data_IF_715657570304
#
_entry.id   IF_715657570304
#
_cell.length_a   1.000
_cell.length_b   1.000
_cell.length_c   1.000
_cell.angle_alpha   90.00
_cell.angle_beta   90.00
_cell.angle_gamma   90.00
#
_symmetry.space_group_name_H-M   'P 1'
#
loop_
_entity.id
_entity.type
_entity.pdbx_description
1 polymer ?
2 polymer ?
3 non-polymer ?
4 water ?
#
loop_
_entity_poly.entity_id
_entity_poly.type
_entity_poly.pdbx_seq_one_letter_code
_entity_poly.pdbx_strand_id
2 'polyribonucleotide' 'UUCUGC' ?
#
# COMPACT_ATOMS: atom_id res chain seq x y z
N UNK A 1 4.74 19.75 -6.59
CA UNK A 1 6.08 19.31 -6.95
C UNK A 1 6.61 18.23 -6.02
N UNK A 2 6.84 17.03 -6.55
CA UNK A 2 7.48 15.96 -5.80
C UNK A 2 8.25 15.09 -6.77
N UNK A 3 8.75 13.96 -6.28
CA UNK A 3 9.58 13.06 -7.07
C UNK A 3 8.86 12.48 -8.28
N UNK A 4 7.55 12.71 -8.41
CA UNK A 4 6.79 12.15 -9.52
C UNK A 4 6.26 13.21 -10.48
N UNK A 5 6.67 14.47 -10.31
CA UNK A 5 6.31 15.50 -11.27
C UNK A 5 6.99 15.23 -12.60
N UNK A 6 6.23 15.44 -13.69
CA UNK A 6 6.70 15.17 -15.04
C UNK A 6 7.20 16.47 -15.64
N UNK A 7 8.49 16.52 -15.97
CA UNK A 7 9.11 17.68 -16.60
C UNK A 7 9.49 17.31 -18.02
N UNK A 8 8.89 17.99 -19.00
CA UNK A 8 9.07 17.61 -20.40
C UNK A 8 10.52 17.81 -20.85
N UNK A 9 11.15 18.90 -20.42
CA UNK A 9 12.50 19.20 -20.88
C UNK A 9 13.47 18.10 -20.52
N UNK A 10 13.36 17.56 -19.30
CA UNK A 10 14.27 16.51 -18.86
C UNK A 10 13.92 15.14 -19.46
N UNK A 11 12.70 14.98 -19.98
CA UNK A 11 12.39 13.79 -20.77
C UNK A 11 13.07 13.87 -22.13
N UNK A 12 12.98 15.02 -22.78
CA UNK A 12 13.56 15.17 -24.12
C UNK A 12 15.07 14.99 -24.11
N UNK A 13 15.74 15.50 -23.08
CA UNK A 13 17.19 15.41 -23.00
C UNK A 13 17.69 14.06 -22.48
N UNK A 14 16.80 13.19 -22.04
CA UNK A 14 17.19 11.89 -21.54
C UNK A 14 17.59 11.85 -20.08
N UNK A 15 17.38 12.93 -19.34
CA UNK A 15 17.70 12.93 -17.91
C UNK A 15 16.77 12.01 -17.15
N UNK A 16 15.48 11.99 -17.51
CA UNK A 16 14.49 11.13 -16.88
C UNK A 16 13.99 10.12 -17.91
N UNK A 17 14.34 8.84 -17.70
CA UNK A 17 13.96 7.78 -18.62
C UNK A 17 12.81 6.94 -18.11
N UNK A 18 12.05 7.44 -17.14
CA UNK A 18 10.87 6.72 -16.68
C UNK A 18 9.79 6.72 -17.76
N UNK A 19 9.07 5.61 -17.87
CA UNK A 19 8.09 5.42 -18.93
C UNK A 19 6.66 5.22 -18.45
N UNK A 20 6.44 4.93 -17.18
CA UNK A 20 5.11 4.64 -16.67
C UNK A 20 4.52 5.90 -16.04
N UNK A 21 3.28 6.21 -16.40
CA UNK A 21 2.62 7.45 -16.03
C UNK A 21 1.30 7.15 -15.35
N UNK A 22 0.98 7.91 -14.31
CA UNK A 22 -0.33 7.87 -13.68
C UNK A 22 -1.21 8.96 -14.26
N UNK A 23 -2.37 8.57 -14.78
CA UNK A 23 -3.37 9.50 -15.31
C UNK A 23 -4.39 9.77 -14.23
N UNK A 24 -4.68 11.05 -13.98
CA UNK A 24 -5.42 11.45 -12.79
C UNK A 24 -6.79 12.06 -13.14
N UNK A 25 -7.68 12.01 -12.14
CA UNK A 25 -8.96 12.71 -12.15
C UNK A 25 -9.93 12.15 -13.21
N UNK A 26 -9.82 10.87 -13.51
CA UNK A 26 -10.70 10.25 -14.51
C UNK A 26 -12.13 10.20 -13.97
N UNK A 27 -13.14 10.64 -14.73
CA UNK A 27 -14.52 10.47 -14.27
C UNK A 27 -14.82 9.00 -14.04
N UNK A 28 -15.52 8.72 -12.93
CA UNK A 28 -15.61 7.35 -12.45
C UNK A 28 -16.46 6.45 -13.35
N UNK A 29 -17.18 7.00 -14.33
CA UNK A 29 -17.96 6.21 -15.25
C UNK A 29 -17.20 5.86 -16.53
N UNK A 30 -15.98 6.37 -16.70
CA UNK A 30 -15.12 5.90 -17.78
C UNK A 30 -14.89 4.41 -17.67
N UNK A 31 -14.84 3.73 -18.81
CA UNK A 31 -14.45 2.34 -18.88
C UNK A 31 -13.04 2.23 -19.44
N UNK A 32 -12.46 1.03 -19.31
CA UNK A 32 -11.13 0.80 -19.87
C UNK A 32 -11.11 1.08 -21.37
N UNK A 33 -12.16 0.66 -22.09
CA UNK A 33 -12.21 0.89 -23.52
C UNK A 33 -12.26 2.38 -23.85
N UNK A 34 -13.08 3.13 -23.12
CA UNK A 34 -13.13 4.58 -23.33
C UNK A 34 -11.77 5.22 -23.09
N UNK A 35 -11.07 4.80 -22.03
CA UNK A 35 -9.76 5.35 -21.75
C UNK A 35 -8.77 5.01 -22.86
N UNK A 36 -8.80 3.76 -23.33
CA UNK A 36 -7.97 3.35 -24.45
C UNK A 36 -8.23 4.22 -25.68
N UNK A 37 -9.50 4.49 -25.99
CA UNK A 37 -9.84 5.34 -27.13
C UNK A 37 -9.39 6.77 -26.90
N UNK A 38 -9.57 7.28 -25.67
CA UNK A 38 -9.13 8.63 -25.34
C UNK A 38 -7.62 8.78 -25.59
N UNK A 39 -6.83 7.82 -25.15
CA UNK A 39 -5.38 7.90 -25.32
C UNK A 39 -5.01 7.73 -26.79
N UNK A 40 -5.72 6.86 -27.51
CA UNK A 40 -5.38 6.58 -28.90
C UNK A 40 -5.61 7.77 -29.82
N UNK A 41 -6.33 8.80 -29.36
CA UNK A 41 -6.52 9.99 -30.18
C UNK A 41 -5.18 10.62 -30.53
N UNK A 42 -4.27 10.68 -29.55
CA UNK A 42 -2.96 11.27 -29.74
C UNK A 42 -1.81 10.28 -29.59
N UNK A 43 -2.05 9.09 -29.05
CA UNK A 43 -0.94 8.21 -28.69
C UNK A 43 -1.20 6.76 -29.10
N UNK A 44 -1.89 6.54 -30.20
CA UNK A 44 -2.14 5.18 -30.67
C UNK A 44 -0.84 4.49 -31.01
N UNK A 45 -0.64 3.29 -30.45
CA UNK A 45 0.52 2.49 -30.73
C UNK A 45 1.79 2.91 -30.03
N UNK A 46 1.71 3.77 -29.00
CA UNK A 46 2.89 4.25 -28.31
C UNK A 46 3.03 3.69 -26.90
N UNK A 47 2.07 2.88 -26.43
CA UNK A 47 2.14 2.33 -25.09
C UNK A 47 1.88 0.84 -25.13
N UNK A 48 2.36 0.14 -24.10
CA UNK A 48 2.26 -1.32 -24.04
C UNK A 48 1.67 -1.84 -22.73
N UNK A 49 1.15 -0.96 -21.88
CA UNK A 49 0.44 -1.39 -20.68
C UNK A 49 -0.60 -0.34 -20.34
N UNK A 50 -1.79 -0.79 -19.98
CA UNK A 50 -2.85 0.12 -19.55
C UNK A 50 -3.69 -0.56 -18.49
N UNK A 51 -3.91 0.12 -17.36
CA UNK A 51 -4.73 -0.40 -16.29
C UNK A 51 -5.56 0.72 -15.68
N UNK A 52 -6.89 0.54 -15.73
CA UNK A 52 -7.83 1.42 -15.05
C UNK A 52 -8.65 0.54 -14.11
N UNK A 53 -8.40 0.68 -12.81
CA UNK A 53 -9.05 -0.21 -11.85
C UNK A 53 -10.53 0.11 -11.73
N UNK A 54 -11.37 -0.92 -11.83
CA UNK A 54 -12.82 -0.80 -11.75
C UNK A 54 -13.29 -1.40 -10.45
N UNK A 55 -13.94 -0.59 -9.61
CA UNK A 55 -14.57 -1.09 -8.39
C UNK A 55 -15.89 -1.75 -8.77
N UNK A 56 -15.91 -3.09 -8.75
CA UNK A 56 -17.06 -3.83 -9.27
C UNK A 56 -18.31 -3.62 -8.42
N UNK A 57 -18.15 -3.37 -7.12
CA UNK A 57 -19.31 -3.14 -6.24
C UNK A 57 -20.11 -1.96 -6.75
N UNK A 58 -19.50 -0.78 -6.78
CA UNK A 58 -20.11 0.37 -7.45
C UNK A 58 -20.09 0.15 -8.96
N UNK A 59 -20.58 1.14 -9.70
CA UNK A 59 -20.44 1.17 -11.15
C UNK A 59 -19.35 2.14 -11.57
N UNK A 60 -18.23 2.17 -10.85
CA UNK A 60 -17.28 3.26 -10.97
C UNK A 60 -15.85 2.74 -10.98
N UNK A 61 -14.98 3.49 -11.65
CA UNK A 61 -13.54 3.28 -11.56
C UNK A 61 -12.97 4.10 -10.41
N UNK A 62 -11.70 3.83 -10.08
CA UNK A 62 -11.09 4.46 -8.92
C UNK A 62 -10.64 5.89 -9.18
N UNK A 63 -10.82 6.40 -10.40
CA UNK A 63 -10.49 7.77 -10.72
C UNK A 63 -9.09 8.00 -11.25
N UNK A 64 -8.29 6.94 -11.42
CA UNK A 64 -6.94 7.10 -11.95
C UNK A 64 -6.53 5.82 -12.69
N UNK A 65 -5.47 5.94 -13.48
CA UNK A 65 -5.02 4.84 -14.32
C UNK A 65 -3.52 4.91 -14.51
N UNK A 66 -2.93 3.78 -14.89
CA UNK A 66 -1.50 3.67 -15.11
C UNK A 66 -1.23 3.17 -16.52
N UNK A 67 -0.28 3.81 -17.19
CA UNK A 67 0.05 3.50 -18.57
C UNK A 67 1.56 3.51 -18.73
N UNK A 68 2.09 2.50 -19.41
CA UNK A 68 3.50 2.42 -19.71
C UNK A 68 3.71 2.76 -21.18
N UNK A 69 4.39 3.88 -21.44
CA UNK A 69 4.77 4.24 -22.79
C UNK A 69 6.03 3.49 -23.20
N UNK A 70 6.10 3.15 -24.49
CA UNK A 70 7.24 2.37 -24.96
C UNK A 70 8.50 3.23 -24.98
N UNK A 71 8.38 4.50 -25.34
CA UNK A 71 9.47 5.45 -25.27
C UNK A 71 9.07 6.64 -24.41
N UNK A 72 9.97 7.16 -23.59
CA UNK A 72 9.61 8.28 -22.71
C UNK A 72 9.12 9.51 -23.45
N UNK A 73 9.59 9.74 -24.69
CA UNK A 73 9.17 10.91 -25.44
C UNK A 73 7.67 10.94 -25.67
N UNK A 74 7.03 9.77 -25.71
CA UNK A 74 5.58 9.73 -25.90
C UNK A 74 4.82 10.39 -24.75
N UNK A 75 5.45 10.54 -23.59
CA UNK A 75 4.82 11.25 -22.49
C UNK A 75 4.62 12.71 -22.83
N UNK A 76 5.61 13.31 -23.52
CA UNK A 76 5.48 14.70 -23.94
C UNK A 76 4.29 14.86 -24.89
N UNK A 77 4.15 13.95 -25.84
CA UNK A 77 3.02 13.97 -26.76
C UNK A 77 1.69 13.93 -26.02
N UNK A 78 1.55 12.98 -25.11
CA UNK A 78 0.29 12.86 -24.37
C UNK A 78 0.08 14.04 -23.44
N UNK A 79 1.12 14.42 -22.70
CA UNK A 79 0.97 15.49 -21.72
C UNK A 79 0.63 16.82 -22.35
N UNK A 80 1.37 17.19 -23.41
CA UNK A 80 1.14 18.48 -24.04
C UNK A 80 -0.24 18.58 -24.68
N UNK A 81 -0.84 17.46 -25.07
CA UNK A 81 -2.14 17.47 -25.70
C UNK A 81 -3.30 17.40 -24.71
N UNK A 82 -3.11 16.73 -23.56
CA UNK A 82 -4.22 16.44 -22.68
C UNK A 82 -4.16 17.11 -21.31
N UNK A 83 -2.97 17.44 -20.81
CA UNK A 83 -2.87 18.02 -19.47
C UNK A 83 -3.54 19.38 -19.46
N UNK A 84 -4.38 19.62 -18.45
CA UNK A 84 -5.11 20.87 -18.33
C UNK A 84 -6.45 20.89 -19.02
N UNK A 85 -6.77 19.88 -19.82
CA UNK A 85 -8.03 19.83 -20.55
C UNK A 85 -9.07 19.06 -19.75
N UNK A 86 -10.33 19.33 -20.08
CA UNK A 86 -11.46 18.71 -19.37
C UNK A 86 -11.67 17.28 -19.84
N UNK A 87 -11.93 16.38 -18.89
CA UNK A 87 -12.29 15.01 -19.26
C UNK A 87 -13.64 14.97 -19.94
N UNK A 88 -14.51 15.92 -19.62
CA UNK A 88 -15.84 16.04 -20.20
C UNK A 88 -16.07 17.50 -20.52
N UNK A 89 -16.43 17.81 -21.77
CA UNK A 89 -16.54 19.20 -22.21
C UNK A 89 -17.61 19.97 -21.47
N UNK A 90 -18.51 19.30 -20.75
CA UNK A 90 -19.59 19.96 -20.03
C UNK A 90 -19.29 20.18 -18.55
N UNK A 91 -18.10 19.82 -18.07
CA UNK A 91 -17.82 19.88 -16.64
C UNK A 91 -16.40 20.35 -16.40
N UNK A 92 -16.27 21.46 -15.68
CA UNK A 92 -14.97 22.03 -15.36
C UNK A 92 -14.26 21.29 -14.23
N UNK A 93 -14.94 20.35 -13.56
CA UNK A 93 -14.43 19.77 -12.33
C UNK A 93 -13.22 18.87 -12.60
N UNK A 94 -13.39 17.88 -13.46
CA UNK A 94 -12.35 16.88 -13.69
C UNK A 94 -11.44 17.32 -14.82
N UNK A 95 -10.17 17.55 -14.50
CA UNK A 95 -9.16 18.00 -15.44
C UNK A 95 -8.08 16.93 -15.55
N UNK A 96 -7.70 16.60 -16.77
CA UNK A 96 -6.67 15.60 -16.99
C UNK A 96 -5.31 16.08 -16.49
N UNK A 97 -4.65 15.25 -15.69
CA UNK A 97 -3.32 15.55 -15.20
C UNK A 97 -2.54 14.25 -15.09
N UNK A 98 -1.21 14.37 -15.12
CA UNK A 98 -0.34 13.21 -15.11
C UNK A 98 0.76 13.39 -14.06
N UNK A 99 1.35 12.26 -13.69
CA UNK A 99 2.55 12.21 -12.88
C UNK A 99 3.20 10.86 -13.10
N UNK A 100 4.44 10.73 -12.65
CA UNK A 100 5.14 9.46 -12.79
C UNK A 100 4.51 8.42 -11.88
N UNK A 101 4.45 7.18 -12.36
CA UNK A 101 3.93 6.08 -11.56
C UNK A 101 4.98 5.57 -10.60
N UNK A 102 4.52 4.95 -9.50
CA UNK A 102 5.43 4.40 -8.51
C UNK A 102 5.99 3.05 -8.90
N UNK A 103 5.33 2.35 -9.83
CA UNK A 103 5.85 1.11 -10.42
C UNK A 103 6.23 1.42 -11.85
N UNK A 104 7.50 1.18 -12.20
CA UNK A 104 8.06 1.62 -13.47
C UNK A 104 8.41 0.42 -14.34
N UNK A 105 7.91 0.42 -15.57
CA UNK A 105 8.33 -0.56 -16.56
C UNK A 105 7.29 -1.65 -16.82
N UNK A 106 7.20 -2.05 -18.10
CA UNK A 106 6.29 -3.12 -18.49
C UNK A 106 6.57 -4.41 -17.72
N UNK A 107 7.85 -4.78 -17.62
CA UNK A 107 8.23 -6.00 -16.91
C UNK A 107 7.77 -5.97 -15.46
N UNK A 108 7.94 -4.84 -14.77
CA UNK A 108 7.54 -4.75 -13.38
C UNK A 108 6.03 -4.75 -13.24
N UNK A 109 5.32 -4.11 -14.16
CA UNK A 109 3.86 -4.07 -14.09
C UNK A 109 3.27 -5.46 -14.38
N UNK A 110 3.90 -6.21 -15.29
CA UNK A 110 3.46 -7.58 -15.55
C UNK A 110 3.64 -8.44 -14.31
N UNK A 111 4.80 -8.34 -13.67
CA UNK A 111 5.06 -9.09 -12.45
C UNK A 111 4.11 -8.68 -11.32
N UNK A 112 3.72 -7.40 -11.29
CA UNK A 112 2.79 -6.94 -10.26
C UNK A 112 1.43 -7.60 -10.40
N UNK A 113 0.93 -7.73 -11.62
CA UNK A 113 -0.46 -8.12 -11.82
C UNK A 113 -0.66 -9.55 -12.28
N UNK A 114 0.37 -10.23 -12.77
CA UNK A 114 0.16 -11.57 -13.32
C UNK A 114 -0.33 -12.55 -12.24
N UNK A 115 0.04 -12.31 -10.98
CA UNK A 115 -0.41 -13.14 -9.88
C UNK A 115 -1.55 -12.49 -9.10
N UNK A 116 -2.06 -11.36 -9.57
CA UNK A 116 -3.06 -10.62 -8.83
C UNK A 116 -4.44 -11.26 -8.99
N UNK A 117 -5.30 -11.00 -7.99
CA UNK A 117 -6.66 -11.53 -8.02
C UNK A 117 -7.53 -10.85 -9.05
N UNK A 118 -7.17 -9.64 -9.49
CA UNK A 118 -7.95 -8.95 -10.51
C UNK A 118 -7.90 -9.67 -11.86
N UNK A 119 -6.91 -10.56 -12.07
CA UNK A 119 -6.80 -11.27 -13.34
C UNK A 119 -7.90 -12.30 -13.55
N UNK A 120 -8.72 -12.55 -12.52
CA UNK A 120 -9.82 -13.49 -12.62
C UNK A 120 -11.18 -12.81 -12.49
N UNK A 121 -11.22 -11.49 -12.33
CA UNK A 121 -12.44 -10.73 -12.56
C UNK A 121 -12.68 -10.66 -14.07
N UNK A 122 -13.73 -9.94 -14.45
CA UNK A 122 -14.08 -9.84 -15.87
C UNK A 122 -12.91 -9.23 -16.64
N UNK A 123 -12.64 -9.69 -17.87
CA UNK A 123 -11.54 -9.11 -18.64
C UNK A 123 -11.67 -7.61 -18.86
N UNK A 124 -12.88 -7.07 -18.79
CA UNK A 124 -13.06 -5.62 -18.91
C UNK A 124 -12.44 -4.87 -17.74
N UNK A 125 -12.12 -5.54 -16.64
CA UNK A 125 -11.54 -4.92 -15.47
C UNK A 125 -10.05 -5.21 -15.31
N UNK A 126 -9.45 -5.98 -16.23
CA UNK A 126 -8.10 -6.48 -16.09
C UNK A 126 -7.09 -5.51 -16.69
N UNK A 127 -5.87 -5.51 -16.16
CA UNK A 127 -4.77 -4.82 -16.86
C UNK A 127 -4.55 -5.44 -18.23
N UNK A 128 -4.11 -4.62 -19.16
CA UNK A 128 -3.85 -5.05 -20.53
C UNK A 128 -2.43 -4.67 -20.92
N UNK A 129 -1.80 -5.53 -21.73
CA UNK A 129 -0.51 -5.23 -22.32
C UNK A 129 -0.65 -5.29 -23.84
N UNK A 130 0.30 -4.65 -24.51
CA UNK A 130 0.28 -4.58 -25.96
C UNK A 130 1.69 -4.82 -26.48
N UNK A 131 1.77 -5.22 -27.75
CA UNK A 131 3.06 -5.56 -28.35
C UNK A 131 3.93 -4.31 -28.40
N UNK A 132 5.17 -4.45 -27.93
CA UNK A 132 6.03 -3.28 -27.74
C UNK A 132 6.73 -2.87 -29.03
N UNK A 133 7.15 -3.84 -29.86
CA UNK A 133 7.95 -3.54 -31.04
C UNK A 133 7.55 -4.43 -32.20
N UNK A 134 7.88 -3.98 -33.41
CA UNK A 134 7.70 -4.77 -34.60
C UNK A 134 6.44 -4.40 -35.37
N UNK A 135 6.12 -5.19 -36.39
CA UNK A 135 4.92 -4.89 -37.20
C UNK A 135 3.62 -5.02 -36.44
N UNK A 136 3.59 -5.77 -35.33
CA UNK A 136 2.40 -5.89 -34.51
C UNK A 136 2.39 -4.95 -33.32
N UNK A 137 3.18 -3.88 -33.37
CA UNK A 137 3.24 -2.95 -32.25
C UNK A 137 1.86 -2.33 -32.02
N UNK A 138 1.44 -2.29 -30.76
CA UNK A 138 0.16 -1.74 -30.40
C UNK A 138 -0.98 -2.74 -30.31
N UNK A 139 -0.85 -3.91 -30.93
CA UNK A 139 -1.87 -4.94 -30.79
C UNK A 139 -1.86 -5.51 -29.39
N UNK A 140 -3.04 -5.91 -28.92
CA UNK A 140 -3.14 -6.51 -27.59
C UNK A 140 -2.51 -7.90 -27.59
N UNK A 141 -1.71 -8.17 -26.58
CA UNK A 141 -0.91 -9.30 -26.13
C UNK A 141 -1.64 -10.05 -25.02
N UNK A 142 -1.60 -11.38 -25.02
CA UNK A 142 -2.11 -12.14 -23.88
C UNK A 142 -1.24 -11.87 -22.65
N UNK A 143 -1.90 -11.59 -21.53
CA UNK A 143 -1.17 -11.37 -20.30
C UNK A 143 -0.52 -12.68 -19.84
N UNK A 144 0.75 -12.65 -19.44
CA UNK A 144 1.41 -13.87 -18.97
C UNK A 144 0.66 -14.52 -17.81
N UNK A 145 0.78 -15.84 -17.74
CA UNK A 145 0.11 -16.62 -16.72
C UNK A 145 0.74 -16.35 -15.35
N UNK A 146 0.03 -16.71 -14.26
CA UNK A 146 0.65 -16.60 -12.93
C UNK A 146 1.90 -17.46 -12.84
N UNK A 147 2.90 -16.94 -12.13
CA UNK A 147 4.20 -17.62 -12.03
C UNK A 147 4.61 -17.83 -10.57
N UNK A 148 3.64 -17.92 -9.67
CA UNK A 148 3.94 -18.13 -8.25
C UNK A 148 3.36 -19.46 -7.75
N UNK B 2 -15.62 3.83 12.46
CA UNK B 2 -15.56 2.98 11.28
C UNK B 2 -15.34 1.53 11.65
N UNK B 3 -15.00 0.70 10.65
CA UNK B 3 -14.83 -0.73 10.87
C UNK B 3 -13.67 -1.05 11.81
N UNK B 4 -12.70 -0.15 11.97
CA UNK B 4 -11.53 -0.40 12.79
C UNK B 4 -11.54 0.36 14.10
N UNK B 5 -12.63 1.07 14.41
CA UNK B 5 -12.74 1.72 15.71
C UNK B 5 -12.89 0.68 16.81
N UNK B 6 -12.22 0.91 17.93
CA UNK B 6 -12.23 -0.02 19.06
C UNK B 6 -13.34 0.40 20.02
N UNK B 7 -14.13 -0.58 20.46
CA UNK B 7 -15.24 -0.38 21.39
C UNK B 7 -15.06 -1.34 22.56
N UNK B 8 -14.81 -0.79 23.75
CA UNK B 8 -14.50 -1.65 24.90
C UNK B 8 -15.69 -2.53 25.26
N UNK B 9 -16.91 -1.98 25.19
CA UNK B 9 -18.09 -2.78 25.51
C UNK B 9 -18.24 -3.96 24.55
N UNK B 10 -17.98 -3.74 23.26
CA UNK B 10 -18.08 -4.82 22.29
C UNK B 10 -17.01 -5.87 22.51
N UNK B 11 -15.87 -5.49 23.08
CA UNK B 11 -14.84 -6.46 23.42
C UNK B 11 -15.25 -7.26 24.65
N UNK B 12 -15.75 -6.57 25.68
CA UNK B 12 -16.08 -7.24 26.94
C UNK B 12 -17.24 -8.20 26.76
N UNK B 13 -18.21 -7.88 25.90
CA UNK B 13 -19.35 -8.76 25.66
C UNK B 13 -19.05 -9.88 24.67
N UNK B 14 -17.85 -9.91 24.09
CA UNK B 14 -17.48 -10.97 23.17
C UNK B 14 -17.95 -10.77 21.75
N UNK B 15 -18.50 -9.61 21.41
CA UNK B 15 -19.03 -9.39 20.07
C UNK B 15 -17.88 -9.19 19.06
N UNK B 16 -16.84 -8.46 19.47
CA UNK B 16 -15.68 -8.22 18.60
C UNK B 16 -14.52 -9.04 19.12
N UNK B 17 -14.09 -10.03 18.33
CA UNK B 17 -13.06 -10.97 18.73
C UNK B 17 -11.70 -10.69 18.10
N UNK B 18 -11.53 -9.54 17.46
CA UNK B 18 -10.26 -9.20 16.86
C UNK B 18 -9.21 -8.94 17.93
N UNK B 19 -7.98 -9.38 17.66
CA UNK B 19 -6.89 -9.27 18.62
C UNK B 19 -5.74 -8.38 18.18
N UNK B 20 -5.60 -8.11 16.89
CA UNK B 20 -4.49 -7.30 16.40
C UNK B 20 -4.89 -5.82 16.40
N UNK B 21 -4.04 -4.99 16.99
CA UNK B 21 -4.36 -3.60 17.25
C UNK B 21 -3.25 -2.72 16.68
N UNK B 22 -3.64 -1.57 16.13
CA UNK B 22 -2.71 -0.54 15.66
C UNK B 22 -2.53 0.49 16.77
N UNK B 23 -1.30 0.68 17.22
CA UNK B 23 -0.96 1.75 18.15
C UNK B 23 -0.50 2.95 17.34
N UNK B 24 -1.15 4.10 17.56
CA UNK B 24 -0.97 5.27 16.69
C UNK B 24 -0.27 6.40 17.42
N UNK B 25 0.24 7.35 16.62
CA UNK B 25 0.82 8.60 17.09
C UNK B 25 2.03 8.35 18.01
N UNK B 26 2.86 7.39 17.63
CA UNK B 26 4.05 7.08 18.42
C UNK B 26 5.13 8.11 18.12
N UNK B 27 5.78 8.66 19.14
CA UNK B 27 6.90 9.59 18.88
C UNK B 27 7.96 8.93 18.01
N UNK B 28 8.48 9.71 17.06
CA UNK B 28 9.29 9.16 15.97
C UNK B 28 10.56 8.50 16.48
N UNK B 29 11.10 8.97 17.61
CA UNK B 29 12.36 8.44 18.12
C UNK B 29 12.19 7.20 19.00
N UNK B 30 10.95 6.71 19.16
CA UNK B 30 10.75 5.45 19.88
C UNK B 30 11.47 4.31 19.18
N UNK B 31 11.99 3.37 19.96
CA UNK B 31 12.52 2.12 19.45
C UNK B 31 11.57 0.98 19.81
N UNK B 32 11.81 -0.18 19.20
CA UNK B 32 10.98 -1.34 19.50
C UNK B 32 11.10 -1.74 20.96
N UNK B 33 12.31 -1.65 21.52
CA UNK B 33 12.50 -2.00 22.92
C UNK B 33 11.79 -1.02 23.84
N UNK B 34 11.87 0.28 23.54
CA UNK B 34 11.15 1.27 24.33
C UNK B 34 9.64 1.03 24.27
N UNK B 35 9.12 0.74 23.08
CA UNK B 35 7.69 0.48 22.94
C UNK B 35 7.29 -0.77 23.70
N UNK B 36 8.11 -1.83 23.61
CA UNK B 36 7.85 -3.05 24.36
C UNK B 36 7.83 -2.78 25.87
N UNK B 37 8.77 -1.95 26.35
CA UNK B 37 8.78 -1.59 27.77
C UNK B 37 7.56 -0.76 28.14
N UNK B 38 7.17 0.16 27.26
CA UNK B 38 5.98 0.99 27.49
C UNK B 38 4.73 0.12 27.60
N UNK B 39 4.58 -0.84 26.69
CA UNK B 39 3.41 -1.72 26.72
C UNK B 39 3.46 -2.64 27.92
N UNK B 40 4.66 -3.09 28.29
CA UNK B 40 4.80 -4.05 29.39
C UNK B 40 4.42 -3.44 30.75
N UNK B 41 4.34 -2.12 30.86
CA UNK B 41 3.95 -1.50 32.12
C UNK B 41 2.57 -1.97 32.54
N UNK B 42 1.64 -2.05 31.59
CA UNK B 42 0.28 -2.47 31.86
C UNK B 42 -0.08 -3.83 31.26
N UNK B 43 0.70 -4.33 30.29
CA UNK B 43 0.25 -5.45 29.49
C UNK B 43 1.34 -6.50 29.29
N UNK B 44 2.19 -6.70 30.29
CA UNK B 44 3.24 -7.70 30.19
C UNK B 44 2.62 -9.10 30.11
N UNK B 45 3.01 -9.85 29.08
CA UNK B 45 2.50 -11.19 28.88
C UNK B 45 1.14 -11.29 28.24
N UNK B 46 0.61 -10.20 27.67
CA UNK B 46 -0.71 -10.21 27.04
C UNK B 46 -0.65 -10.14 25.53
N UNK B 47 0.53 -10.13 24.92
CA UNK B 47 0.63 -10.03 23.47
C UNK B 47 1.74 -10.94 22.97
N UNK B 48 1.62 -11.35 21.71
CA UNK B 48 2.55 -12.30 21.10
C UNK B 48 3.06 -11.85 19.74
N UNK B 49 2.85 -10.60 19.37
CA UNK B 49 3.44 -10.03 18.17
C UNK B 49 3.59 -8.53 18.36
N UNK B 50 4.73 -7.99 17.94
CA UNK B 50 4.98 -6.56 18.04
C UNK B 50 5.90 -6.14 16.91
N UNK B 51 5.49 -5.15 16.13
CA UNK B 51 6.29 -4.65 15.03
C UNK B 51 6.15 -3.14 14.96
N UNK B 52 7.27 -2.44 15.14
CA UNK B 52 7.37 -1.00 14.95
C UNK B 52 8.34 -0.75 13.81
N UNK B 53 7.81 -0.39 12.65
CA UNK B 53 8.64 -0.22 11.46
C UNK B 53 9.60 0.96 11.64
N UNK B 54 10.86 0.75 11.28
CA UNK B 54 11.92 1.73 11.47
C UNK B 54 12.43 2.16 10.10
N UNK B 55 12.32 3.46 9.81
CA UNK B 55 12.90 4.06 8.61
C UNK B 55 14.36 4.37 8.92
N UNK B 56 15.24 3.40 8.63
CA UNK B 56 16.64 3.52 9.02
C UNK B 56 17.43 4.47 8.12
N UNK B 57 16.83 4.98 7.05
CA UNK B 57 17.49 6.04 6.27
C UNK B 57 17.35 7.38 6.97
N UNK B 58 16.14 7.69 7.43
CA UNK B 58 15.86 8.94 8.13
C UNK B 58 15.93 8.78 9.64
N UNK B 59 16.23 7.58 10.14
CA UNK B 59 16.50 7.32 11.56
C UNK B 59 15.31 7.73 12.43
N UNK B 60 14.15 7.16 12.10
CA UNK B 60 12.93 7.38 12.87
C UNK B 60 11.96 6.26 12.54
N UNK B 61 11.02 6.02 13.46
CA UNK B 61 9.97 5.04 13.20
C UNK B 61 8.82 5.69 12.44
N UNK B 62 7.97 4.84 11.86
CA UNK B 62 6.89 5.32 11.00
C UNK B 62 5.73 5.93 11.77
N UNK B 63 5.79 5.97 13.09
CA UNK B 63 4.77 6.61 13.89
C UNK B 63 3.64 5.72 14.36
N UNK B 64 3.66 4.43 14.00
CA UNK B 64 2.61 3.52 14.41
C UNK B 64 3.19 2.12 14.51
N UNK B 65 2.52 1.27 15.28
CA UNK B 65 2.96 -0.10 15.47
C UNK B 65 1.76 -1.03 15.46
N UNK B 66 2.03 -2.30 15.23
CA UNK B 66 1.00 -3.34 15.21
C UNK B 66 1.32 -4.37 16.28
N UNK B 67 0.31 -4.71 17.08
CA UNK B 67 0.46 -5.60 18.23
C UNK B 67 -0.70 -6.58 18.24
N UNK B 68 -0.39 -7.86 18.41
CA UNK B 68 -1.42 -8.89 18.54
C UNK B 68 -1.52 -9.30 20.00
N UNK B 69 -2.66 -8.99 20.63
CA UNK B 69 -2.92 -9.43 21.98
C UNK B 69 -3.35 -10.89 21.98
N UNK B 70 -3.00 -11.58 23.07
CA UNK B 70 -3.28 -13.02 23.16
C UNK B 70 -4.76 -13.25 23.42
N UNK B 71 -5.40 -12.38 24.21
CA UNK B 71 -6.83 -12.37 24.40
C UNK B 71 -7.36 -10.97 24.15
N UNK B 72 -8.56 -10.86 23.55
CA UNK B 72 -9.08 -9.52 23.21
C UNK B 72 -9.29 -8.62 24.42
N UNK B 73 -9.69 -9.16 25.57
CA UNK B 73 -9.92 -8.31 26.74
C UNK B 73 -8.65 -7.57 27.18
N UNK B 74 -7.47 -8.06 26.77
CA UNK B 74 -6.24 -7.32 27.04
C UNK B 74 -6.21 -5.98 26.32
N UNK B 75 -6.99 -5.83 25.25
CA UNK B 75 -7.06 -4.53 24.57
C UNK B 75 -7.67 -3.48 25.49
N UNK B 76 -8.68 -3.88 26.28
CA UNK B 76 -9.32 -2.93 27.20
C UNK B 76 -8.31 -2.44 28.23
N UNK B 77 -7.49 -3.36 28.76
CA UNK B 77 -6.49 -2.98 29.75
C UNK B 77 -5.53 -1.94 29.19
N UNK B 78 -5.00 -2.18 27.99
CA UNK B 78 -4.07 -1.24 27.39
C UNK B 78 -4.78 0.05 26.99
N UNK B 79 -5.93 -0.06 26.35
CA UNK B 79 -6.63 1.13 25.88
C UNK B 79 -7.01 2.06 27.01
N UNK B 80 -7.61 1.50 28.08
CA UNK B 80 -8.03 2.34 29.19
C UNK B 80 -6.84 3.03 29.85
N UNK B 81 -5.68 2.39 29.87
CA UNK B 81 -4.53 3.00 30.52
C UNK B 81 -3.88 4.07 29.64
N UNK B 82 -3.79 3.82 28.33
CA UNK B 82 -2.93 4.63 27.47
C UNK B 82 -3.68 5.56 26.52
N UNK B 83 -4.87 5.19 26.05
CA UNK B 83 -5.53 5.98 25.02
C UNK B 83 -5.87 7.36 25.55
N UNK B 84 -5.59 8.39 24.75
CA UNK B 84 -5.84 9.76 25.14
C UNK B 84 -4.79 10.37 26.03
N UNK B 85 -3.80 9.60 26.48
CA UNK B 85 -2.74 10.13 27.31
C UNK B 85 -1.57 10.58 26.44
N UNK B 86 -0.93 11.67 26.83
CA UNK B 86 0.30 12.09 26.17
C UNK B 86 1.40 11.09 26.43
N UNK B 87 2.20 10.82 25.39
CA UNK B 87 3.37 9.96 25.57
C UNK B 87 4.35 10.54 26.58
N UNK B 88 4.31 11.87 26.80
CA UNK B 88 5.11 12.57 27.82
C UNK B 88 6.59 12.26 27.71
N UNK B 89 7.03 11.87 26.50
CA UNK B 89 8.39 11.44 26.25
C UNK B 89 8.87 12.15 25.00
N UNK B 90 10.16 12.43 24.94
CA UNK B 90 10.71 13.39 23.99
C UNK B 90 9.96 14.70 24.27
N UNK B 91 9.74 15.56 23.27
CA UNK B 91 8.84 16.68 23.51
C UNK B 91 7.64 16.56 22.59
N UNK B 92 7.03 15.38 22.56
CA UNK B 92 5.90 15.10 21.70
C UNK B 92 4.62 15.70 22.27
N UNK B 93 3.75 16.15 21.37
CA UNK B 93 2.40 16.58 21.72
C UNK B 93 1.35 15.57 21.29
N UNK B 94 1.77 14.41 20.80
CA UNK B 94 0.84 13.41 20.31
C UNK B 94 0.27 12.59 21.45
N UNK B 95 -1.03 12.31 21.38
CA UNK B 95 -1.71 11.46 22.34
C UNK B 95 -1.74 10.05 21.78
N UNK B 96 -1.56 9.07 22.66
CA UNK B 96 -1.64 7.67 22.23
C UNK B 96 -3.07 7.33 21.85
N UNK B 97 -3.22 6.57 20.76
CA UNK B 97 -4.52 6.16 20.27
C UNK B 97 -4.40 4.76 19.69
N UNK B 98 -5.55 4.09 19.53
CA UNK B 98 -5.56 2.73 19.00
C UNK B 98 -6.71 2.55 18.02
N UNK B 99 -6.53 1.57 17.14
CA UNK B 99 -7.59 1.07 16.28
C UNK B 99 -7.23 -0.36 15.92
N UNK B 100 -8.17 -1.05 15.25
CA UNK B 100 -7.91 -2.42 14.83
C UNK B 100 -7.00 -2.43 13.61
N UNK B 101 -6.05 -3.37 13.62
CA UNK B 101 -5.19 -3.53 12.47
C UNK B 101 -5.94 -4.19 11.32
N UNK B 102 -5.46 -3.95 10.10
CA UNK B 102 -6.08 -4.53 8.92
C UNK B 102 -5.69 -5.99 8.71
N UNK B 103 -4.57 -6.42 9.28
CA UNK B 103 -4.17 -7.82 9.30
C UNK B 103 -4.40 -8.37 10.70
N UNK B 104 -5.12 -9.47 10.80
CA UNK B 104 -5.56 -10.01 12.08
C UNK B 104 -4.98 -11.39 12.31
N UNK B 105 -4.36 -11.59 13.46
CA UNK B 105 -3.91 -12.90 13.89
C UNK B 105 -2.41 -13.07 13.84
N UNK B 106 -1.87 -13.74 14.85
CA UNK B 106 -0.43 -14.01 14.90
C UNK B 106 0.02 -14.82 13.69
N UNK B 107 -0.77 -15.83 13.32
CA UNK B 107 -0.39 -16.72 12.21
C UNK B 107 -0.34 -15.97 10.89
N UNK B 108 -1.34 -15.11 10.63
CA UNK B 108 -1.32 -14.32 9.41
C UNK B 108 -0.16 -13.33 9.40
N UNK B 109 0.10 -12.69 10.56
CA UNK B 109 1.24 -11.79 10.65
C UNK B 109 2.56 -12.52 10.46
N UNK B 110 2.64 -13.77 10.91
CA UNK B 110 3.84 -14.57 10.66
C UNK B 110 4.00 -14.82 9.17
N UNK B 111 2.92 -15.29 8.52
CA UNK B 111 2.96 -15.50 7.08
C UNK B 111 3.29 -14.22 6.32
N UNK B 112 2.84 -13.07 6.84
CA UNK B 112 3.05 -11.81 6.15
C UNK B 112 4.51 -11.39 6.16
N UNK B 113 5.24 -11.68 7.24
CA UNK B 113 6.57 -11.11 7.42
C UNK B 113 7.70 -12.13 7.33
N UNK B 114 7.42 -13.43 7.38
CA UNK B 114 8.52 -14.39 7.43
C UNK B 114 9.33 -14.42 6.15
N UNK B 115 8.72 -14.05 5.02
CA UNK B 115 9.42 -13.95 3.75
C UNK B 115 9.75 -12.52 3.36
N UNK B 116 9.46 -11.55 4.22
CA UNK B 116 9.65 -10.16 3.87
C UNK B 116 11.13 -9.77 3.95
N UNK B 117 11.45 -8.64 3.31
CA UNK B 117 12.84 -8.19 3.22
C UNK B 117 13.38 -7.68 4.54
N UNK B 118 12.52 -7.27 5.46
CA UNK B 118 13.00 -6.71 6.72
C UNK B 118 13.65 -7.77 7.61
N UNK B 119 13.34 -9.05 7.37
CA UNK B 119 13.96 -10.11 8.17
C UNK B 119 15.45 -10.26 7.88
N UNK B 120 15.92 -9.71 6.76
CA UNK B 120 17.34 -9.67 6.45
C UNK B 120 18.04 -8.45 7.04
N UNK B 121 17.29 -7.54 7.66
CA UNK B 121 17.86 -6.35 8.26
C UNK B 121 18.31 -6.63 9.69
N UNK B 122 18.80 -5.60 10.36
CA UNK B 122 19.26 -5.74 11.73
C UNK B 122 18.09 -6.20 12.62
N UNK B 123 18.32 -7.15 13.52
CA UNK B 123 17.22 -7.69 14.33
C UNK B 123 16.45 -6.65 15.14
N UNK B 124 17.04 -5.51 15.45
CA UNK B 124 16.31 -4.47 16.17
C UNK B 124 15.24 -3.81 15.31
N UNK B 125 15.27 -4.00 14.00
CA UNK B 125 14.27 -3.45 13.10
C UNK B 125 13.23 -4.49 12.68
N UNK B 126 13.32 -5.74 13.19
CA UNK B 126 12.48 -6.83 12.71
C UNK B 126 11.19 -6.94 13.54
N UNK B 127 10.13 -7.45 12.92
CA UNK B 127 8.96 -7.85 13.70
C UNK B 127 9.34 -8.96 14.67
N UNK B 128 8.67 -8.97 15.82
CA UNK B 128 8.98 -9.91 16.88
C UNK B 128 7.73 -10.63 17.33
N UNK B 129 7.88 -11.91 17.66
CA UNK B 129 6.79 -12.72 18.20
C UNK B 129 7.21 -13.24 19.56
N UNK B 130 6.20 -13.59 20.38
CA UNK B 130 6.41 -14.08 21.72
C UNK B 130 5.56 -15.31 21.94
N UNK B 131 6.01 -16.17 22.86
CA UNK B 131 5.27 -17.39 23.16
C UNK B 131 3.87 -17.04 23.65
N UNK B 132 2.86 -17.69 23.06
CA UNK B 132 1.48 -17.30 23.30
C UNK B 132 0.92 -17.92 24.57
N UNK B 133 1.34 -19.14 24.91
CA UNK B 133 0.71 -19.90 25.99
C UNK B 133 1.75 -20.79 26.65
N UNK B 134 1.38 -21.32 27.82
CA UNK B 134 2.22 -22.24 28.55
C UNK B 134 3.09 -21.54 29.57
N UNK B 135 4.01 -22.28 30.18
CA UNK B 135 4.87 -21.69 31.23
C UNK B 135 5.81 -20.60 30.70
N UNK B 136 6.11 -20.58 29.41
CA UNK B 136 7.00 -19.58 28.84
C UNK B 136 6.25 -18.46 28.14
N UNK B 137 4.96 -18.28 28.46
CA UNK B 137 4.16 -17.25 27.81
C UNK B 137 4.78 -15.87 28.01
N UNK B 138 4.93 -15.13 26.91
CA UNK B 138 5.50 -13.81 26.95
C UNK B 138 6.99 -13.76 26.63
N UNK B 139 7.70 -14.87 26.75
CA UNK B 139 9.10 -14.92 26.36
C UNK B 139 9.23 -14.72 24.85
N UNK B 140 10.33 -14.11 24.44
CA UNK B 140 10.56 -13.92 23.02
C UNK B 140 10.79 -15.26 22.34
N UNK B 141 10.30 -15.37 21.10
CA UNK B 141 10.28 -16.58 20.31
C UNK B 141 10.99 -16.34 19.00
N UNK B 142 11.79 -17.28 18.52
CA UNK B 142 12.40 -17.12 17.19
C UNK B 142 11.32 -17.02 16.11
N UNK B 143 11.49 -16.06 15.22
CA UNK B 143 10.58 -15.93 14.09
C UNK B 143 10.77 -17.10 13.14
N UNK B 144 9.68 -17.68 12.62
CA UNK B 144 9.82 -18.76 11.64
C UNK B 144 10.65 -18.32 10.43
N UNK B 145 11.51 -19.22 9.97
CA UNK B 145 12.38 -18.97 8.84
C UNK B 145 11.56 -18.78 7.56
N UNK B 146 12.16 -18.19 6.53
CA UNK B 146 11.46 -18.09 5.24
C UNK B 146 11.02 -19.46 4.73
N UNK B 147 9.78 -19.53 4.24
CA UNK B 147 9.21 -20.77 3.72
C UNK B 147 8.97 -20.68 2.21
N UNK B 148 9.84 -19.98 1.49
CA UNK B 148 9.73 -19.88 0.04
C UNK B 148 10.91 -20.56 -0.63
X LIG E 1 -1.49 0.25 -27.86
X LIG E 1 -0.35 1.03 -27.98
X LIG E 1 -2.72 1.17 -28.08
X LIG E 1 -2.62 1.91 -29.24
X LIG E 1 -3.96 0.21 -28.04
X LIG E 1 -5.03 0.86 -28.65
X LIG F 1 4.28 19.75 -15.98
X LIG F 1 4.67 20.14 -17.26
X LIG F 1 3.12 18.75 -16.14
X LIG F 1 3.44 17.72 -17.01
X LIG F 1 2.84 18.23 -14.71
X LIG F 1 1.46 18.15 -14.59
X LIG G 1 6.06 -8.65 -22.54
X LIG G 1 5.45 -9.48 -23.47
X LIG G 1 7.43 -8.24 -23.13
X LIG G 1 7.30 -7.43 -24.23
X LIG G 1 8.18 -7.54 -21.98
X LIG G 1 7.82 -8.17 -20.79
X LIG H 1 7.03 -8.82 25.98
X LIG H 1 8.00 -8.54 26.96
X LIG H 1 5.88 -9.64 26.64
X LIG H 1 5.18 -8.89 27.58
X LIG H 1 4.98 -10.09 25.46
X LIG H 1 3.91 -10.81 25.99
X LIG I 1 -9.76 -5.75 7.64
X LIG I 1 -10.23 -4.82 6.69
X LIG I 1 -10.59 -5.53 8.93
X LIG I 1 -10.79 -4.18 9.21
X LIG I 1 -9.78 -6.25 10.05
X LIG I 1 -9.73 -5.42 11.16
#
# INVERSE_FOLDING_TARGET
MDRNSVDYAQIASGIDTRTTVMIKNIPNKFTQQMLRDYIDVTNKGTYDFLYLRIDFVNKCNVGYAFINFIEPQSIITFGKARVGTQWNVFHSEKICDISYANIQGKDRLIEKFRNSCVMDENPAYRPKIFVSHGPNRGMEEPFPAPNNARRKLRS
MDRNSVDYAQIASGIDTRTTVMIKNIPNKFTQQMLRDYIDVTNKGTYDFLYLRIDFVNKCNVGYAFINFIEPQSIITFGKARVGTQWNVFHSEKICDISYANIQGKDRLIEKFRNSCVMDENPAYRPKIFVSHGPNRGMEEPFPAPNNARRKLRS
GOL C1 O1 C2 O2 C3 O3
GOL C1 O1 C2 O2 C3 O3
GOL C1 O1 C2 O2 C3 O3
GOL C1 O1 C2 O2 C3 O3
GOL C1 O1 C2 O2 C3 O3
#
